data_IF_022945746183
#
_entry.id   IF_022945746183
#
_cell.length_a   1.000
_cell.length_b   1.000
_cell.length_c   1.000
_cell.angle_alpha   90.00
_cell.angle_beta   90.00
_cell.angle_gamma   90.00
#
_symmetry.space_group_name_H-M   'P 1'
#
loop_
_entity.id
_entity.type
_entity.pdbx_description
1 polymer ?
#
# COMPACT_ATOMS: atom_id res chain seq x y z
N UNK A 1 11.07 -8.10 -18.49
CA UNK A 1 11.57 -8.48 -17.21
C UNK A 1 10.54 -9.00 -16.29
N UNK A 2 10.34 -10.75 -16.32
CA UNK A 2 9.51 -11.37 -15.69
C UNK A 2 9.61 -10.89 -13.84
N UNK A 3 8.25 -10.66 -13.17
CA UNK A 3 8.42 -10.37 -12.12
C UNK A 3 8.23 -11.75 -11.48
N UNK A 4 9.33 -12.00 -10.79
CA UNK A 4 9.84 -13.33 -9.95
C UNK A 4 8.48 -13.34 -8.81
N UNK A 5 8.27 -14.11 -8.94
CA UNK A 5 6.67 -15.17 -7.41
C UNK A 5 6.86 -13.80 -6.58
N UNK A 6 5.33 -13.86 -6.27
CA UNK A 6 4.49 -13.50 -5.41
C UNK A 6 5.46 -12.94 -3.81
N UNK A 7 5.74 -11.97 -3.35
CA UNK A 7 6.45 -11.86 -2.27
C UNK A 7 5.26 -12.44 -1.17
N UNK A 8 4.25 -12.40 -1.14
CA UNK A 8 2.92 -12.86 0.15
C UNK A 8 3.57 -14.05 0.89
N UNK A 9 4.76 -14.86 0.24
CA UNK A 9 5.32 -15.91 1.41
C UNK A 9 5.90 -16.02 2.12
N UNK A 10 7.18 -14.50 2.50
CA UNK A 10 8.10 -14.31 2.97
C UNK A 10 8.18 -14.08 4.56
N UNK A 11 6.51 -14.52 5.25
CA UNK A 11 6.56 -13.98 6.99
C UNK A 11 5.73 -14.69 7.31
N UNK A 12 4.97 -15.63 7.21
CA UNK A 12 4.02 -16.21 7.97
C UNK A 12 4.33 -17.66 8.56
N UNK A 13 5.34 -17.47 9.34
CA UNK A 13 5.45 -17.94 10.39
C UNK A 13 6.82 -18.72 11.53
N UNK A 14 6.78 -17.57 12.11
CA UNK A 14 8.13 -16.90 12.96
C UNK A 14 7.58 -17.51 14.03
N UNK A 15 8.43 -17.88 14.70
CA UNK A 15 8.27 -18.63 16.37
C UNK A 15 8.45 -17.40 17.14
N UNK A 16 7.83 -17.25 18.60
CA UNK A 16 7.72 -16.26 19.75
C UNK A 16 9.15 -15.89 20.11
N UNK A 17 9.96 -17.13 20.57
CA UNK A 17 11.42 -17.40 20.64
C UNK A 17 12.45 -16.60 20.14
N UNK A 18 12.03 -16.65 18.27
CA UNK A 18 13.22 -15.78 17.65
C UNK A 18 13.06 -15.09 17.21
N UNK A 19 11.94 -14.25 17.84
CA UNK A 19 11.68 -12.69 17.62
C UNK A 19 12.20 -12.41 19.12
N UNK A 20 12.00 -12.54 19.72
CA UNK A 20 12.46 -12.11 21.27
C UNK A 20 14.50 -12.49 21.19
N UNK A 21 14.83 -13.56 20.54
CA UNK A 21 16.24 -13.56 20.41
C UNK A 21 16.89 -12.09 19.86
N UNK A 22 16.08 -12.48 18.51
CA UNK A 22 16.52 -11.08 18.00
C UNK A 22 16.75 -9.88 18.14
N UNK A 23 15.51 -9.48 19.05
CA UNK A 23 15.67 -8.60 19.87
C UNK A 23 16.57 -8.14 21.13
N UNK A 24 16.42 -9.19 21.71
CA UNK A 24 18.02 -9.34 22.96
C UNK A 24 19.09 -9.27 22.44
N UNK A 25 19.62 -10.06 20.80
CA UNK A 25 20.44 -9.51 20.29
C UNK A 25 20.63 -8.16 20.03
N UNK A 26 19.86 -7.56 19.42
CA UNK A 26 19.96 -6.18 19.35
C UNK A 26 20.27 -5.50 20.45
N UNK A 27 19.93 -5.72 21.48
CA UNK A 27 20.03 -5.10 23.19
C UNK A 27 21.55 -5.29 23.11
N UNK A 28 22.45 -6.29 22.92
CA UNK A 28 23.88 -6.84 23.41
C UNK A 28 24.18 -5.71 22.55
N UNK A 29 23.54 -5.51 21.24
CA UNK A 29 24.42 -5.01 20.46
C UNK A 29 24.68 -3.43 20.56
N UNK A 30 23.25 -2.66 20.98
CA UNK A 30 23.21 -1.35 21.31
C UNK A 30 24.21 -1.14 22.72
N UNK A 31 24.42 -2.09 23.36
CA UNK A 31 25.19 -1.80 24.76
C UNK A 31 26.66 -1.84 24.29
N UNK A 32 26.90 -2.68 23.33
CA UNK A 32 28.16 -2.08 22.73
C UNK A 32 29.00 -1.18 22.11
N UNK A 33 27.86 -0.39 21.60
CA UNK A 33 27.85 1.27 20.98
C UNK A 33 28.61 1.92 21.88
N UNK A 34 30.11 2.43 21.68
CA UNK A 34 31.27 3.30 22.27
C UNK A 34 31.03 4.47 21.25
N UNK A 35 30.18 5.60 22.03
CA UNK A 35 30.47 6.74 20.72
C UNK A 35 30.93 7.84 21.63
N UNK A 36 31.73 8.66 21.42
CA UNK A 36 32.15 10.36 21.86
C UNK A 36 31.03 11.68 21.13
N UNK A 37 29.65 10.85 20.45
CA UNK A 37 28.61 11.65 20.28
C UNK A 37 27.61 11.58 20.71
N UNK A 38 27.33 12.42 21.74
CA UNK A 38 25.78 12.75 22.91
C UNK A 38 24.73 12.50 21.91
N UNK A 39 24.36 12.73 20.72
CA UNK A 39 23.55 12.49 19.92
C UNK A 39 23.20 10.63 19.92
N UNK A 40 24.47 10.23 19.35
CA UNK A 40 24.44 8.81 19.12
C UNK A 40 24.25 7.97 20.28
N UNK A 41 25.02 8.65 21.42
CA UNK A 41 25.06 7.99 22.83
C UNK A 41 23.19 7.84 23.31
N UNK A 42 23.02 9.07 23.12
CA UNK A 42 21.44 9.55 23.64
C UNK A 42 20.45 8.69 22.60
N UNK A 43 20.34 8.07 21.63
CA UNK A 43 19.72 7.43 20.47
C UNK A 43 20.16 6.25 20.81
N UNK A 44 20.96 5.79 21.23
CA UNK A 44 21.69 4.45 21.33
C UNK A 44 20.77 3.92 22.98
N UNK A 45 20.63 4.40 24.05
CA UNK A 45 19.84 4.97 25.32
C UNK A 45 18.30 4.42 24.89
N UNK A 46 17.70 5.18 24.30
CA UNK A 46 16.43 5.38 23.74
C UNK A 46 16.00 4.23 23.37
N UNK A 47 16.48 3.83 22.26
CA UNK A 47 16.51 2.18 21.46
C UNK A 47 16.66 1.33 22.43
N UNK A 48 17.55 1.34 23.38
CA UNK A 48 17.65 0.20 24.55
C UNK A 48 16.30 0.42 25.22
N UNK A 49 15.85 1.47 26.04
CA UNK A 49 14.66 1.34 27.23
C UNK A 49 13.51 1.19 26.12
N UNK A 50 13.03 1.48 24.82
CA UNK A 50 12.06 1.16 24.07
C UNK A 50 11.77 -0.20 23.71
N UNK A 51 12.98 -1.28 23.52
CA UNK A 51 13.49 -2.42 23.21
C UNK A 51 13.13 -3.41 24.29
N UNK A 52 13.92 -2.65 25.86
CA UNK A 52 13.08 -3.55 27.09
C UNK A 52 11.76 -2.99 27.00
N UNK A 53 11.23 -2.50 27.45
CA UNK A 53 9.92 -2.17 27.10
C UNK A 53 8.88 -3.08 26.64
N UNK A 54 9.78 -3.15 25.48
CA UNK A 54 8.59 -4.01 24.18
C UNK A 54 9.01 -5.31 25.26
N UNK A 55 10.25 -5.74 25.68
CA UNK A 55 10.27 -7.56 25.55
C UNK A 55 9.75 -7.75 26.79
N UNK A 56 9.52 -7.05 28.21
CA UNK A 56 8.71 -6.80 29.18
C UNK A 56 7.26 -6.94 29.08
N UNK A 57 6.46 -6.15 27.86
CA UNK A 57 4.83 -5.91 27.59
C UNK A 57 4.83 -7.45 26.81
N UNK A 58 5.77 -7.93 25.76
CA UNK A 58 5.37 -9.45 25.90
C UNK A 58 5.74 -10.59 26.74
N UNK A 59 6.29 -10.61 27.67
CA UNK A 59 6.68 -11.30 28.33
C UNK A 59 5.17 -11.13 29.39
N UNK A 60 4.31 -10.41 29.65
CA UNK A 60 3.26 -10.54 30.42
C UNK A 60 2.11 -10.61 29.87
N UNK A 61 2.24 -10.20 28.50
CA UNK A 61 0.78 -10.61 27.18
C UNK A 61 0.94 -12.09 27.24
N UNK A 62 2.38 -12.92 27.16
CA UNK A 62 3.00 -14.37 27.60
C UNK A 62 2.01 -14.86 28.39
N UNK A 63 2.11 -14.02 29.63
CA UNK A 63 1.63 -14.60 31.24
C UNK A 63 -0.03 -14.54 31.41
N UNK A 64 -0.48 -13.69 30.67
CA UNK A 64 -2.03 -13.66 30.31
C UNK A 64 -2.81 -15.11 30.19
N UNK A 65 -4.05 -15.69 31.11
CA UNK A 65 -4.35 -16.89 30.57
C UNK A 65 -5.09 -16.55 29.16
N UNK A 66 -4.57 -17.63 28.19
CA UNK A 66 -4.91 -17.27 26.43
C UNK A 66 -6.27 -17.82 26.55
N UNK A 67 -7.36 -17.23 25.58
CA UNK A 67 -8.55 -17.62 25.70
C UNK A 67 -8.69 -19.21 25.08
N UNK A 68 -9.73 -19.87 25.43
CA UNK A 68 -9.39 -21.84 25.41
C UNK A 68 -9.45 -22.49 24.20
N UNK A 69 -9.47 -21.62 22.74
CA UNK A 69 -9.30 -22.18 21.79
C UNK A 69 -8.28 -21.82 20.58
N UNK A 70 -7.42 -21.13 20.85
CA UNK A 70 -6.58 -19.67 20.38
C UNK A 70 -5.33 -19.37 20.77
N UNK A 71 -4.68 -20.57 21.63
CA UNK A 71 -3.60 -20.44 22.31
C UNK A 71 -2.39 -20.28 21.65
N UNK A 72 -2.46 -20.71 20.32
CA UNK A 72 -1.35 -20.21 19.07
C UNK A 72 -1.84 -19.02 18.16
N UNK A 73 -2.75 -18.72 17.83
CA UNK A 73 -3.50 -17.43 17.31
C UNK A 73 -3.42 -16.35 17.63
N UNK A 74 -3.39 -16.37 19.26
CA UNK A 74 -3.84 -15.40 19.61
C UNK A 74 -2.08 -14.12 20.20
N UNK A 75 -1.17 -14.98 20.26
CA UNK A 75 0.18 -14.15 20.27
C UNK A 75 0.85 -14.61 18.78
N UNK A 76 0.79 -15.22 18.09
CA UNK A 76 0.59 -15.20 16.28
C UNK A 76 0.77 -13.77 15.74
N UNK A 77 -0.99 -13.66 15.70
CA UNK A 77 -1.82 -12.59 15.14
C UNK A 77 -1.11 -11.34 15.75
N UNK A 78 -0.51 -11.41 16.79
CA UNK A 78 -0.35 -10.32 17.80
C UNK A 78 1.31 -9.62 16.88
N UNK A 79 1.93 -10.63 16.86
CA UNK A 79 3.52 -10.12 16.30
C UNK A 79 3.41 -10.27 14.65
N UNK A 80 2.51 -11.42 14.16
CA UNK A 80 2.06 -11.55 12.65
C UNK A 80 1.02 -10.19 12.72
N UNK A 81 1.02 -8.62 13.24
CA UNK A 81 -0.06 -7.85 13.42
C UNK A 81 1.00 -6.27 13.57
N UNK A 82 1.84 -6.98 14.31
CA UNK A 82 3.35 -6.23 14.24
C UNK A 82 4.32 -6.77 13.22
N UNK A 83 4.06 -7.40 12.67
CA UNK A 83 4.66 -8.30 11.10
C UNK A 83 3.33 -8.11 9.82
N UNK A 84 2.03 -8.18 10.55
CA UNK A 84 0.88 -8.46 9.18
C UNK A 84 -0.38 -9.65 9.43
N UNK A 85 -1.35 -9.14 9.94
CA UNK A 85 -2.83 -9.82 10.35
C UNK A 85 -2.92 -10.61 11.77
N UNK A 86 -4.05 -9.33 12.34
CA UNK A 86 -4.46 -9.32 13.68
C UNK A 86 -5.81 -10.58 14.45
N UNK A 87 -6.35 -10.73 13.09
CA UNK A 87 -7.65 -11.12 13.75
C UNK A 87 -8.48 -12.34 14.02
N UNK A 88 -8.08 -12.69 15.51
CA UNK A 88 -9.39 -13.67 16.28
C UNK A 88 -8.76 -12.97 17.90
N UNK A 89 -10.20 -13.56 18.83
CA UNK A 89 -11.59 -13.88 18.20
C UNK A 89 -12.33 -12.82 19.90
N UNK A 90 -13.54 -12.52 19.93
CA UNK A 90 -13.96 -12.41 20.91
C UNK A 90 -15.01 -12.81 21.58
N UNK A 91 -15.24 -13.29 22.66
CA UNK A 91 -16.67 -13.57 23.68
C UNK A 91 -16.19 -14.05 25.06
N UNK A 92 -16.35 -13.42 26.16
CA UNK A 92 -17.41 -14.26 27.45
C UNK A 92 -16.98 -13.23 28.41
N UNK A 93 -17.62 -12.46 29.18
CA UNK A 93 -18.31 -12.41 30.29
C UNK A 93 -16.84 -12.00 31.41
N UNK A 94 -17.21 -10.57 32.30
CA UNK A 94 -16.98 -9.64 33.27
C UNK A 94 -15.52 -9.83 33.90
N UNK A 95 -14.97 -11.06 34.36
CA UNK A 95 -13.63 -11.91 34.19
C UNK A 95 -12.85 -11.54 32.94
N UNK A 96 -13.90 -11.91 31.49
CA UNK A 96 -12.88 -11.57 30.28
C UNK A 96 -13.28 -9.96 29.97
N UNK A 97 -13.83 -8.83 30.44
CA UNK A 97 -13.62 -7.64 30.86
C UNK A 97 -12.52 -7.12 31.64
N UNK A 98 -12.16 -7.71 32.69
CA UNK A 98 -10.67 -7.38 33.52
C UNK A 98 -9.55 -7.79 32.65
N UNK A 99 -9.67 -8.99 31.94
CA UNK A 99 -8.78 -9.88 31.39
C UNK A 99 -8.49 -8.98 29.87
N UNK A 100 -9.31 -8.09 29.42
CA UNK A 100 -9.09 -7.40 28.20
C UNK A 100 -8.64 -6.25 28.51
N UNK A 101 -8.99 -5.63 29.12
CA UNK A 101 -8.73 -4.33 29.92
C UNK A 101 -7.25 -4.52 30.27
N UNK A 102 -6.60 -5.56 31.14
CA UNK A 102 -5.40 -6.24 30.97
C UNK A 102 -4.32 -6.43 30.18
N UNK A 103 -4.79 -7.03 29.13
CA UNK A 103 -4.52 -7.02 27.72
C UNK A 103 -4.33 -5.60 26.84
N UNK A 104 -5.90 -4.66 27.03
CA UNK A 104 -5.70 -3.43 26.18
C UNK A 104 -4.53 -2.80 26.88
N UNK A 105 -4.40 -2.78 28.11
CA UNK A 105 -3.21 -2.00 28.92
C UNK A 105 -1.76 -1.92 28.12
N UNK A 106 -1.77 -3.10 28.32
CA UNK A 106 -0.46 -4.33 28.19
C UNK A 106 -0.21 -3.65 26.52
N UNK A 107 -1.28 -3.51 25.43
CA UNK A 107 -1.14 -3.14 24.26
C UNK A 107 -0.72 -1.97 23.88
N UNK A 108 -1.46 -1.28 24.74
CA UNK A 108 -1.14 0.53 24.48
C UNK A 108 -0.17 0.39 24.91
N UNK A 109 0.84 -0.24 26.01
CA UNK A 109 2.72 -0.24 26.53
C UNK A 109 3.09 -0.62 25.67
N UNK A 110 2.98 -1.70 24.73
CA UNK A 110 3.83 -1.68 23.46
C UNK A 110 3.44 -0.66 22.34
N UNK A 111 2.41 -0.45 21.63
CA UNK A 111 2.27 0.78 21.15
C UNK A 111 3.28 1.51 21.55
N UNK A 112 3.30 2.51 22.34
CA UNK A 112 3.83 3.11 22.98
C UNK A 112 5.27 3.55 22.86
N UNK A 113 6.03 2.43 23.22
CA UNK A 113 7.39 1.52 22.97
C UNK A 113 7.53 1.41 21.53
N UNK A 114 6.93 1.46 20.49
CA UNK A 114 7.04 1.07 18.97
C UNK A 114 6.64 3.19 18.56
N UNK A 115 6.39 3.77 18.77
CA UNK A 115 5.98 5.07 19.07
C UNK A 115 7.43 6.10 19.64
N UNK A 116 8.04 5.18 20.77
CA UNK A 116 9.40 5.77 20.81
C UNK A 116 10.52 5.12 20.27
N UNK A 117 10.67 3.84 19.82
CA UNK A 117 11.61 3.80 18.55
C UNK A 117 11.34 4.47 17.04
N UNK A 118 10.42 4.82 16.45
CA UNK A 118 9.88 5.60 15.90
C UNK A 118 10.43 6.37 15.82
N UNK A 119 10.34 7.76 17.32
CA UNK A 119 10.81 8.90 17.09
C UNK A 119 12.24 8.86 17.02
N UNK A 120 12.88 7.55 17.21
CA UNK A 120 14.21 7.54 18.04
C UNK A 120 14.45 7.27 16.48
N UNK A 121 14.07 6.71 15.57
CA UNK A 121 14.53 6.02 14.50
C UNK A 121 14.65 7.95 13.19
N UNK A 122 13.50 8.50 13.56
CA UNK A 122 13.25 10.07 12.60
C UNK A 122 14.05 10.62 12.97
N UNK A 123 15.08 10.60 13.95
CA UNK A 123 15.99 11.38 14.88
C UNK A 123 17.16 11.03 13.93
N UNK A 124 17.84 9.95 13.53
CA UNK A 124 19.03 9.43 12.67
C UNK A 124 19.14 10.40 11.55
N UNK A 125 18.28 10.91 10.95
CA UNK A 125 18.99 11.86 9.59
C UNK A 125 19.72 12.62 10.31
N UNK A 126 19.82 13.38 11.48
CA UNK A 126 20.38 14.23 12.32
C UNK A 126 21.54 14.31 12.31
N UNK A 127 22.14 12.87 13.04
CA UNK A 127 22.89 12.62 13.51
C UNK A 127 23.91 11.93 12.26
N UNK A 128 23.43 11.27 11.04
CA UNK A 128 23.71 10.72 9.85
C UNK A 128 24.30 12.82 8.83
N UNK A 129 23.65 13.06 8.63
CA UNK A 129 24.01 14.82 8.11
C UNK A 129 25.43 15.55 8.50
N UNK A 130 25.61 14.81 10.20
CA UNK A 130 26.90 15.01 10.45
C UNK A 130 28.29 14.55 9.91
N UNK A 131 28.48 13.39 9.46
CA UNK A 131 29.01 12.28 9.33
C UNK A 131 28.76 11.90 7.43
N UNK A 132 27.67 13.11 6.69
CA UNK A 132 27.51 12.55 5.06
C UNK A 132 28.64 13.73 4.46
N UNK A 133 28.98 13.47 3.29
CA UNK A 133 29.20 14.30 2.72
C UNK A 133 28.18 15.41 2.53
N UNK A 134 28.88 16.80 2.09
CA UNK A 134 28.20 17.60 1.80
C UNK A 134 27.11 17.61 0.64
N UNK A 135 25.89 17.75 0.92
CA UNK A 135 24.48 17.77 -0.36
C UNK A 135 25.06 17.93 -1.67
N UNK A 136 25.17 17.45 -2.89
CA UNK A 136 25.22 17.96 -4.29
C UNK A 136 24.53 17.27 -5.12
N UNK A 137 23.75 18.08 -5.80
CA UNK A 137 22.96 17.36 -7.02
C UNK A 137 23.23 15.77 -7.20
N UNK A 138 21.75 15.23 -7.46
CA UNK A 138 21.60 13.70 -7.73
C UNK A 138 21.93 13.22 -9.19
N UNK A 139 21.99 14.41 -10.41
CA UNK A 139 22.14 13.99 -11.71
C UNK A 139 22.26 12.44 -12.19
N UNK A 140 21.42 12.03 -12.27
CA UNK A 140 22.55 10.40 -12.97
C UNK A 140 23.12 9.78 -12.15
N UNK A 141 22.96 9.91 -10.82
CA UNK A 141 23.63 9.43 -10.04
C UNK A 141 22.59 8.15 -9.28
N UNK A 142 21.67 8.78 -9.21
CA UNK A 142 20.24 8.04 -8.03
C UNK A 142 19.03 8.27 -9.03
N UNK A 143 18.45 6.93 -9.38
CA UNK A 143 17.59 7.07 -10.20
C UNK A 143 16.33 6.45 -9.20
N UNK A 144 14.74 7.11 -9.12
CA UNK A 144 13.70 7.25 -8.26
C UNK A 144 12.52 6.39 -9.00
N UNK A 145 11.86 5.16 -8.84
CA UNK A 145 10.64 5.09 -9.32
C UNK A 145 9.50 4.98 -8.14
N UNK A 146 8.71 5.21 -8.29
CA UNK A 146 7.69 4.65 -7.00
C UNK A 146 6.47 4.61 -7.49
N UNK A 147 5.90 3.65 -7.30
CA UNK A 147 4.58 2.42 -7.67
C UNK A 147 3.52 3.15 -6.19
N UNK A 148 2.10 3.79 -6.45
CA UNK A 148 1.33 3.51 -5.20
C UNK A 148 0.53 2.31 -5.91
N UNK A 149 -0.29 1.64 -4.43
CA UNK A 149 -1.19 0.81 -4.13
C UNK A 149 -2.19 0.96 -4.95
N UNK A 150 -2.56 0.36 -5.70
CA UNK A 150 -3.57 0.76 -7.29
C UNK A 150 -4.21 -0.50 -7.78
N UNK A 151 -5.59 -0.81 -7.50
CA UNK A 151 -5.95 -2.08 -8.46
C UNK A 151 -4.83 -3.59 -7.92
N UNK A 152 -4.87 -4.11 -9.39
CA UNK A 152 -3.93 -5.33 -9.10
C UNK A 152 -2.51 -4.89 -8.52
N UNK A 153 -1.65 -4.02 -8.21
CA UNK A 153 -0.52 -3.65 -7.58
C UNK A 153 0.10 -3.96 -6.08
N UNK A 154 -1.20 -4.16 -5.56
CA UNK A 154 -1.71 -4.93 -3.74
C UNK A 154 -1.81 -3.63 -3.17
N UNK A 155 -1.66 -3.98 -1.65
CA UNK A 155 -2.16 -3.04 -0.88
C UNK A 155 -1.23 -2.79 -0.20
N UNK A 156 -0.36 -2.40 -1.55
CA UNK A 156 1.70 -1.73 -0.17
C UNK A 156 2.01 -0.65 -1.46
N UNK A 157 2.37 0.36 -1.46
CA UNK A 157 2.95 1.42 -2.41
C UNK A 157 4.78 0.89 -2.02
N UNK A 158 5.09 1.16 -3.44
CA UNK A 158 6.92 0.82 -3.34
C UNK A 158 7.22 1.45 -3.95
N UNK A 159 9.05 2.08 -3.18
CA UNK A 159 9.90 2.85 -3.67
C UNK A 159 11.02 1.89 -4.25
N UNK A 160 11.46 2.09 -5.73
CA UNK A 160 12.77 2.11 -5.90
C UNK A 160 13.48 2.55 -6.26
N UNK A 161 14.70 2.62 -5.74
CA UNK A 161 15.57 3.60 -5.76
C UNK A 161 17.19 2.82 -6.43
N UNK A 162 17.60 3.16 -7.33
CA UNK A 162 18.78 2.72 -7.89
C UNK A 162 20.09 3.31 -7.88
N UNK A 163 20.53 2.95 -7.20
CA UNK A 163 22.51 3.57 -7.27
C UNK A 163 23.08 2.95 -8.70
N UNK A 164 23.49 4.62 -9.96
CA UNK A 164 23.84 5.03 -10.90
C UNK A 164 25.09 5.02 -10.92
N UNK A 165 25.72 5.26 -9.59
CA UNK A 165 26.78 6.02 -9.20
C UNK A 165 27.87 4.95 -8.84
N UNK A 166 28.86 5.25 -7.81
CA UNK A 166 29.79 4.91 -7.44
C UNK A 166 28.88 4.14 -6.21
N UNK A 167 29.79 3.14 -5.29
CA UNK A 167 29.93 2.33 -3.93
C UNK A 167 29.59 3.09 -3.13
N UNK A 168 27.86 3.31 -2.48
CA UNK A 168 27.96 4.18 -1.50
C UNK A 168 28.07 3.34 0.18
N UNK A 169 28.56 3.49 1.16
CA UNK A 169 28.59 2.76 2.25
C UNK A 169 27.66 3.77 3.32
N UNK A 170 27.23 2.98 3.94
CA UNK A 170 26.48 3.53 5.92
C UNK A 170 25.48 4.43 5.32
N UNK A 171 25.17 4.44 4.32
CA UNK A 171 24.00 5.15 3.64
C UNK A 171 22.55 5.29 4.89
N UNK A 172 22.53 6.57 5.18
CA UNK A 172 21.12 7.17 5.59
C UNK A 172 20.26 7.67 4.79
N UNK A 173 18.74 6.93 4.56
CA UNK A 173 17.84 7.47 3.75
C UNK A 173 16.85 7.52 4.15
N UNK A 174 16.14 9.62 4.41
CA UNK A 174 15.10 9.64 4.76
C UNK A 174 13.91 10.24 3.69
N UNK A 175 12.80 9.17 3.35
CA UNK A 175 12.04 9.42 2.28
C UNK A 175 10.93 9.92 2.89
N UNK A 176 10.31 11.14 2.29
CA UNK A 176 8.87 12.03 3.29
C UNK A 176 8.27 12.32 1.97
N UNK A 177 7.43 10.94 2.16
CA UNK A 177 6.29 11.31 1.20
C UNK A 177 4.95 12.09 1.94
N UNK A 178 4.69 13.03 0.95
CA UNK A 178 3.16 13.79 0.94
C UNK A 178 1.96 13.68 0.10
N UNK A 179 1.01 13.66 0.88
CA UNK A 179 -0.25 12.62 0.22
C UNK A 179 -0.91 13.81 0.07
N UNK A 180 -2.15 13.84 -0.89
CA UNK A 180 -2.76 15.12 -1.57
C UNK A 180 -3.78 15.41 -0.34
N UNK A 181 -4.02 15.16 0.80
CA UNK A 181 -4.58 16.24 2.01
C UNK A 181 -3.43 16.95 2.78
N UNK A 182 -2.47 16.71 1.82
CA UNK A 182 -1.23 17.58 2.93
C UNK A 182 -0.34 16.89 4.02
N UNK A 183 -0.99 15.55 4.21
CA UNK A 183 -0.45 14.44 5.34
C UNK A 183 1.06 14.26 4.80
N UNK A 184 1.81 13.78 5.58
CA UNK A 184 3.26 13.67 5.72
C UNK A 184 3.98 12.62 6.69
N UNK A 185 4.12 11.82 5.58
CA UNK A 185 5.05 10.52 6.54
C UNK A 185 6.63 10.04 6.13
N UNK A 186 7.43 10.13 6.83
CA UNK A 186 8.30 10.18 7.09
C UNK A 186 9.17 8.63 7.30
N UNK A 187 9.93 8.01 6.57
CA UNK A 187 10.62 6.60 6.75
C UNK A 187 12.23 6.59 6.38
N UNK A 188 12.93 6.18 6.93
CA UNK A 188 14.18 5.82 7.18
C UNK A 188 14.84 4.18 6.88
N UNK A 189 15.27 4.57 6.01
CA UNK A 189 16.39 3.65 5.89
C UNK A 189 17.60 3.30 5.72
N UNK A 190 18.09 2.06 6.06
CA UNK A 190 19.86 1.76 6.27
C UNK A 190 20.17 0.69 5.10
N UNK A 191 21.52 1.51 4.52
CA UNK A 191 22.49 0.62 3.75
C UNK A 191 23.90 0.02 4.35
N UNK A 192 24.36 -0.62 4.50
CA UNK A 192 25.44 -0.55 5.36
C UNK A 192 26.71 -0.52 3.83
N UNK A 193 26.32 -1.20 2.40
CA UNK A 193 26.91 -0.55 1.58
C UNK A 193 25.85 -0.81 0.62
N UNK A 194 26.05 0.08 -0.80
CA UNK A 194 25.08 0.28 -1.69
C UNK A 194 25.90 0.14 -3.05
N UNK A 195 25.88 -1.01 -3.70
CA UNK A 195 26.86 -0.81 -4.85
C UNK A 195 26.48 -0.54 -6.09
N UNK A 196 27.34 -0.20 -7.10
CA UNK A 196 26.43 0.52 -8.33
C UNK A 196 25.60 -0.52 -9.46
N UNK A 197 24.84 0.02 -10.07
CA UNK A 197 23.85 -0.83 -10.86
C UNK A 197 22.69 -2.04 -9.90
N UNK A 198 22.61 -0.92 -8.56
CA UNK A 198 22.02 -2.00 -7.57
C UNK A 198 20.79 -1.11 -7.26
N UNK A 199 19.42 -2.14 -6.97
CA UNK A 199 18.18 -1.49 -6.26
C UNK A 199 18.47 -1.63 -5.08
N UNK A 200 17.84 -0.37 -4.02
CA UNK A 200 17.05 -0.88 -3.25
C UNK A 200 15.26 -0.79 -3.05
N UNK A 201 14.73 -1.81 -2.39
CA UNK A 201 13.20 -1.61 -2.61
C UNK A 201 12.75 -1.67 -1.21
N UNK A 202 11.78 -0.42 -1.10
CA UNK A 202 10.88 -0.49 0.35
C UNK A 202 9.65 -0.53 -0.48
N UNK A 203 9.27 -0.78 0.85
CA UNK A 203 7.78 -1.55 0.89
C UNK A 203 7.21 -0.47 1.76
N UNK A 204 5.73 0.77 1.42
CA UNK A 204 5.34 1.25 2.39
C UNK A 204 3.64 0.41 2.39
N UNK A 205 3.04 0.36 3.47
CA UNK A 205 1.53 0.43 3.97
C UNK A 205 0.85 1.06 4.30
N UNK A 206 -0.58 0.46 4.53
CA UNK A 206 -1.17 1.72 4.89
C UNK A 206 -1.34 1.89 7.03
N UNK A 207 -0.32 0.65 7.19
CA UNK A 207 -0.90 0.57 8.41
C UNK A 207 -2.14 -0.28 9.02
N UNK A 208 -2.03 -0.61 10.32
CA UNK A 208 -2.97 -1.75 10.69
C UNK A 208 -3.83 -0.96 11.68
N UNK A 209 -5.74 -1.05 12.21
CA UNK A 209 -6.22 -0.23 12.83
C UNK A 209 -6.11 -1.11 14.67
N UNK A 210 -5.43 -0.46 15.34
CA UNK A 210 -5.40 -1.48 16.48
C UNK A 210 -5.86 -0.28 17.87
N UNK A 211 -6.82 -0.70 18.48
CA UNK A 211 -7.21 0.10 19.56
C UNK A 211 -7.76 1.34 18.91
N UNK A 212 -8.34 1.25 17.76
CA UNK A 212 -8.75 2.77 17.19
C UNK A 212 -7.46 3.84 16.63
N UNK A 213 -5.91 3.09 16.52
CA UNK A 213 -5.35 3.63 15.53
C UNK A 213 -4.59 3.02 14.86
N UNK A 214 -4.81 3.43 13.80
CA UNK A 214 -3.65 3.54 12.78
C UNK A 214 -2.39 3.25 13.49
N UNK A 215 -1.39 1.95 13.53
CA UNK A 215 -0.35 1.89 14.03
C UNK A 215 0.47 1.12 12.33
N UNK A 216 1.73 0.92 12.54
CA UNK A 216 2.75 0.92 11.70
C UNK A 216 2.79 1.04 10.00
N UNK A 217 1.68 2.38 9.91
CA UNK A 217 1.71 2.59 8.48
C UNK A 217 2.85 3.57 8.45
N UNK A 218 3.57 3.50 6.85
CA UNK A 218 4.27 3.84 6.41
C UNK A 218 4.29 4.30 5.07
N UNK A 219 3.15 4.62 4.80
CA UNK A 219 2.52 5.61 3.56
C UNK A 219 0.89 6.59 3.57
N UNK A 220 1.04 7.78 3.19
CA UNK A 220 0.03 8.58 3.15
C UNK A 220 -1.29 8.17 1.82
N UNK A 221 -2.37 8.43 1.89
CA UNK A 221 -2.83 7.99 0.69
C UNK A 221 -2.65 9.30 -0.32
N UNK A 222 -2.75 8.75 -1.75
CA UNK A 222 -3.27 9.58 -2.72
C UNK A 222 -1.64 10.53 -3.12
N UNK A 223 -0.77 9.31 -2.62
CA UNK A 223 0.76 9.93 -2.59
C UNK A 223 1.24 11.82 -4.17
N UNK A 224 1.76 12.36 -3.47
CA UNK A 224 1.87 13.58 -4.80
C UNK A 224 3.13 13.63 -4.97
N UNK A 225 4.33 13.64 -4.01
CA UNK A 225 5.73 13.75 -4.25
C UNK A 225 6.32 12.96 -3.29
N UNK A 226 7.38 12.91 -3.32
CA UNK A 226 8.89 12.63 -2.41
C UNK A 226 9.61 12.97 -2.53
N UNK A 227 10.11 13.81 -1.07
CA UNK A 227 11.17 14.37 -0.75
C UNK A 227 12.45 13.42 -0.42
N UNK A 228 13.15 12.65 -1.03
CA UNK A 228 14.63 11.68 -0.81
C UNK A 228 15.86 12.32 -0.51
N UNK A 229 16.47 12.19 0.99
CA UNK A 229 17.24 12.75 1.15
C UNK A 229 18.58 11.21 1.75
N UNK A 230 19.62 11.11 0.45
CA UNK A 230 20.49 10.25 0.94
C UNK A 230 21.81 11.03 1.87
N UNK A 231 22.31 10.31 2.36
CA UNK A 231 23.12 11.05 3.51
C UNK A 231 24.30 9.43 3.52
N UNK A 232 25.69 9.99 2.99
CA UNK A 232 26.63 8.78 3.24
C UNK A 232 27.99 9.85 3.22
N UNK A 233 29.30 8.80 3.40
CA UNK A 233 30.31 9.76 3.73
C UNK A 233 30.91 9.94 2.48
N UNK A 234 30.25 9.26 1.35
CA UNK A 234 31.26 9.12 0.24
C UNK A 234 30.01 10.34 -0.89
N UNK A 235 28.67 10.46 -0.28
CA UNK A 235 27.97 11.37 -1.21
C UNK A 235 27.00 11.47 -0.51
N UNK A 236 25.92 12.89 -0.21
CA UNK A 236 25.17 13.59 -0.27
C UNK A 236 23.83 13.85 -1.25
N UNK A 237 22.78 13.64 -1.43
CA UNK A 237 22.01 14.37 -2.03
C UNK A 237 21.12 14.68 -1.47
N UNK A 238 19.83 15.23 -2.19
CA UNK A 238 18.22 15.47 -1.98
C UNK A 238 18.17 15.71 -3.63
N UNK A 239 16.78 14.24 -3.66
CA UNK A 239 16.11 14.50 -4.64
C UNK A 239 14.54 14.76 -4.35
N UNK A 240 14.07 15.48 -5.10
CA UNK A 240 12.23 15.66 -5.28
C UNK A 240 11.87 15.07 -6.37
N UNK A 241 10.74 14.29 -5.86
CA UNK A 241 10.15 13.21 -7.30
C UNK A 241 8.90 13.52 -7.29
N UNK A 242 8.56 14.93 -8.04
CA UNK A 242 6.66 14.75 -8.82
C UNK A 242 5.90 13.04 -9.19
N UNK A 243 5.12 12.58 -8.39
CA UNK A 243 4.79 11.50 -8.49
C UNK A 243 3.20 11.58 -9.45
N UNK A 244 2.48 12.95 -9.06
CA UNK A 244 1.17 12.88 -9.58
C UNK A 244 1.15 13.47 -11.16
N UNK A 245 0.33 13.36 -11.49
CA UNK A 245 0.06 13.51 -13.21
C UNK A 245 0.89 12.24 -14.22
N UNK A 246 1.34 12.65 -14.42
CA UNK A 246 2.54 11.85 -15.99
C UNK A 246 3.01 10.45 -15.58
N UNK A 247 3.50 10.44 -14.16
CA UNK A 247 4.41 9.16 -13.24
C UNK A 247 2.66 8.27 -12.95
N UNK A 248 2.06 9.07 -12.02
CA UNK A 248 0.68 8.33 -12.08
C UNK A 248 0.14 7.79 -13.08
N UNK A 249 -0.43 8.61 -13.72
CA UNK A 249 -0.87 8.00 -15.11
C UNK A 249 -0.01 6.95 -15.70
N UNK A 250 0.70 7.19 -15.40
CA UNK A 250 1.64 5.42 -16.90
C UNK A 250 1.75 4.31 -15.81
N UNK A 251 1.94 4.40 -14.22
CA UNK A 251 1.51 3.74 -13.41
C UNK A 251 0.39 2.42 -14.05
N UNK A 252 -0.22 3.21 -13.85
CA UNK A 252 -2.06 2.78 -14.09
C UNK A 252 -2.19 2.54 -15.82
N UNK A 253 -1.66 3.31 -16.67
CA UNK A 253 -1.51 2.65 -17.38
C UNK A 253 -0.97 1.41 -17.65
N UNK A 254 0.21 1.14 -17.27
CA UNK A 254 0.99 -0.55 -17.00
C UNK A 254 -0.01 -1.18 -16.22
N UNK A 255 -0.67 -0.62 -15.40
CA UNK A 255 -1.65 -1.93 -14.79
C UNK A 255 -2.89 -2.25 -15.68
N UNK A 256 -3.20 -1.23 -16.25
CA UNK A 256 -4.64 -1.38 -17.32
C UNK A 256 -4.27 -1.78 -18.84
N UNK A 257 -2.94 -2.41 -18.65
CA UNK A 257 -2.59 -2.71 -19.98
C UNK A 257 -2.87 -3.67 -20.73
N UNK A 258 -3.02 -5.15 -19.71
CA UNK A 258 -4.34 -6.10 -20.30
C UNK A 258 -5.31 -5.96 -19.41
N UNK A 259 -6.01 -4.91 -19.35
CA UNK A 259 -7.78 -4.71 -19.06
C UNK A 259 -8.00 -4.88 -20.25
N UNK A 260 -9.47 -5.80 -20.25
CA UNK A 260 -10.46 -5.62 -21.35
C UNK A 260 -11.87 -6.43 -20.47
N UNK A 261 -13.25 -5.87 -21.70
CA UNK A 261 -13.88 -5.97 -21.35
C UNK A 261 -14.62 -6.91 -22.22
N UNK A 262 -15.37 -7.79 -21.69
CA UNK A 262 -16.53 -8.76 -22.65
C UNK A 262 -17.76 -8.34 -22.10
N UNK A 263 -18.96 -8.21 -23.59
CA UNK A 263 -20.27 -7.96 -23.49
C UNK A 263 -20.93 -7.92 -23.84
N UNK A 264 -22.18 -7.86 -24.15
CA UNK A 264 -23.05 -8.38 -24.78
C UNK A 264 -24.38 -6.82 -24.64
N UNK A 265 -25.05 -6.45 -25.84
CA UNK A 265 -25.95 -5.15 -25.96
C UNK A 265 -27.19 -6.39 -25.41
N UNK A 266 -27.95 -5.67 -24.75
CA UNK A 266 -29.05 -6.07 -24.33
C UNK A 266 -30.76 -5.35 -24.88
N UNK A 267 -30.82 -5.95 -26.13
CA UNK A 267 -31.90 -5.22 -26.93
C UNK A 267 -32.97 -4.96 -25.68
N UNK A 268 -34.13 -4.46 -26.53
CA UNK A 268 -35.70 -4.25 -26.21
C UNK A 268 -35.85 -4.94 -27.14
N UNK A 269 -37.51 -6.30 -26.16
CA UNK A 269 -37.83 -6.84 -26.68
C UNK A 269 -39.66 -6.40 -26.55
N UNK A 270 -40.23 -6.50 -27.81
CA UNK A 270 -41.26 -5.67 -27.78
C UNK A 270 -41.81 -7.23 -28.09
N UNK A 271 -43.29 -7.27 -26.83
CA UNK A 271 -43.49 -8.19 -26.09
C UNK A 271 -43.46 -8.54 -24.83
N UNK A 272 -42.38 -8.13 -24.42
CA UNK A 272 -41.86 -8.59 -22.96
C UNK A 272 -42.55 -7.56 -21.99
N UNK A 273 -43.41 -7.82 -20.78
CA UNK A 273 -44.24 -6.73 -20.44
C UNK A 273 -43.53 -5.94 -19.27
N UNK A 274 -42.13 -7.02 -18.77
CA UNK A 274 -41.05 -6.49 -17.40
C UNK A 274 -39.82 -5.82 -17.33
N UNK A 275 -39.35 -5.84 -18.94
CA UNK A 275 -38.24 -5.62 -19.15
C UNK A 275 -38.20 -4.44 -20.17
N UNK A 276 -38.56 -3.33 -20.04
CA UNK A 276 -38.37 -1.99 -21.43
C UNK A 276 -36.94 -1.72 -21.29
N UNK A 277 -36.21 -2.21 -20.80
CA UNK A 277 -34.78 -1.26 -20.79
C UNK A 277 -33.89 -1.77 -21.44
N UNK A 278 -33.10 -1.48 -22.16
CA UNK A 278 -32.09 -1.39 -23.34
C UNK A 278 -30.72 -1.59 -22.20
N UNK A 279 -29.65 -2.16 -22.49
CA UNK A 279 -28.73 -1.70 -21.63
C UNK A 279 -27.52 -2.95 -22.73
N UNK A 280 -26.25 -2.85 -21.50
CA UNK A 280 -24.92 -3.65 -22.26
C UNK A 280 -24.95 -4.78 -20.66
N UNK A 281 -24.31 -5.84 -20.61
CA UNK A 281 -23.99 -6.74 -19.64
C UNK A 281 -22.79 -6.78 -20.22
N UNK A 282 -21.57 -6.16 -19.63
CA UNK A 282 -20.34 -6.23 -19.34
C UNK A 282 -19.53 -6.85 -18.37
N UNK A 283 -18.63 -7.96 -18.47
CA UNK A 283 -17.53 -8.81 -17.90
C UNK A 283 -16.30 -8.08 -17.66
N UNK A 284 -16.11 -8.06 -16.53
CA UNK A 284 -14.45 -7.76 -16.32
C UNK A 284 -13.40 -8.28 -16.57
N UNK A 285 -12.24 -8.58 -17.84
CA UNK A 285 -11.49 -9.63 -17.91
C UNK A 285 -9.73 -8.70 -17.75
N UNK A 286 -8.75 -9.59 -17.57
CA UNK A 286 -7.66 -9.22 -17.83
C UNK A 286 -7.24 -8.59 -16.93
N UNK A 287 -7.54 -8.34 -16.07
CA UNK A 287 -7.24 -7.53 -14.30
C UNK A 287 -7.79 -8.43 -13.43
N UNK A 288 -6.93 -8.87 -12.00
CA UNK A 288 -7.90 -9.07 -11.28
C UNK A 288 -9.34 -8.03 -10.13
N UNK A 289 -8.46 -6.62 -10.54
CA UNK A 289 -9.84 -6.01 -9.86
C UNK A 289 -9.52 -4.74 -10.23
N UNK A 290 -10.84 -3.99 -10.60
CA UNK A 290 -10.69 -2.36 -11.10
C UNK A 290 -11.07 -1.48 -9.72
N UNK A 291 -10.13 -0.84 -9.22
CA UNK A 291 -10.51 -0.28 -7.70
C UNK A 291 -11.54 1.15 -8.19
N UNK A 292 -12.03 1.73 -7.23
CA UNK A 292 -12.87 2.76 -7.58
C UNK A 292 -13.22 3.56 -8.79
N UNK A 293 -14.04 3.39 -9.54
CA UNK A 293 -13.63 3.88 -11.30
C UNK A 293 -15.27 4.45 -11.27
N UNK A 294 -15.35 5.55 -12.67
CA UNK A 294 -16.52 5.71 -13.38
C UNK A 294 -16.55 4.88 -14.70
N UNK A 295 -17.77 4.93 -15.13
CA UNK A 295 -17.47 4.11 -16.67
C UNK A 295 -18.31 5.13 -17.71
N UNK A 296 -18.07 5.40 -18.28
CA UNK A 296 -18.80 5.83 -19.18
C UNK A 296 -19.21 5.46 -20.35
N UNK A 297 -20.74 5.50 -20.49
CA UNK A 297 -21.21 4.58 -21.48
C UNK A 297 -21.96 4.76 -23.05
N UNK A 298 -21.25 5.21 -23.89
CA UNK A 298 -21.90 5.97 -24.94
C UNK A 298 -22.16 4.55 -26.28
N UNK A 299 -23.62 4.73 -26.35
CA UNK A 299 -24.64 3.76 -27.40
C UNK A 299 -24.27 4.98 -28.57
N UNK A 300 -24.03 4.58 -29.83
CA UNK A 300 -24.07 5.08 -31.17
C UNK A 300 -24.72 4.40 -32.36
N UNK A 301 -25.25 4.95 -33.16
CA UNK A 301 -25.97 4.61 -34.37
C UNK A 301 -26.02 5.61 -35.66
N UNK A 302 -25.02 5.97 -36.35
CA UNK A 302 -24.23 6.97 -37.72
C UNK A 302 -24.31 8.26 -36.75
N UNK A 303 -25.28 9.07 -37.20
CA UNK A 303 -24.58 10.19 -36.53
C UNK A 303 -25.58 10.57 -35.21
N UNK A 304 -26.22 9.60 -34.46
CA UNK A 304 -27.33 9.46 -33.16
C UNK A 304 -25.98 8.72 -32.24
N UNK A 305 -25.90 9.54 -30.97
CA UNK A 305 -25.32 9.37 -29.86
C UNK A 305 -25.97 9.56 -28.15
N UNK A 306 -25.95 8.46 -27.99
CA UNK A 306 -25.96 8.95 -25.58
C UNK A 306 -25.49 7.93 -25.05
N UNK A 307 -25.03 9.21 -24.13
CA UNK A 307 -24.21 8.34 -23.14
C UNK A 307 -25.19 8.72 -21.90
N UNK A 308 -24.27 7.71 -21.08
CA UNK A 308 -24.57 7.70 -19.46
C UNK A 308 -23.51 7.02 -18.76
N UNK A 309 -23.50 7.22 -17.27
CA UNK A 309 -22.50 7.17 -16.38
C UNK A 309 -22.65 6.52 -15.13
N UNK A 310 -21.98 5.60 -14.92
CA UNK A 310 -22.58 4.72 -13.70
C UNK A 310 -20.55 5.37 -13.06
N UNK A 311 -21.20 5.37 -11.18
CA UNK A 311 -19.59 4.80 -10.11
C UNK A 311 -19.44 3.62 -9.52
N UNK A 312 -18.61 2.94 -10.01
CA UNK A 312 -18.22 1.81 -8.97
C UNK A 312 -17.33 1.65 -7.88
N UNK A 313 -17.54 1.23 -6.72
CA UNK A 313 -16.69 1.68 -5.48
C UNK A 313 -15.26 0.24 -6.06
N UNK A 314 -15.58 -1.00 -6.79
CA UNK A 314 -14.34 -1.60 -7.14
C UNK A 314 -15.44 -2.98 -8.73
N UNK A 315 -14.93 -3.16 -9.14
CA UNK A 315 -14.99 -4.22 -10.15
C UNK A 315 -14.24 -5.41 -10.05
N UNK A 316 -14.75 -6.34 -9.67
CA UNK A 316 -13.74 -7.69 -9.89
C UNK A 316 -13.35 -8.84 -10.82
N UNK A 317 -12.12 -9.56 -11.06
CA UNK A 317 -12.14 -9.79 -12.54
C UNK A 317 -13.35 -11.30 -12.90
N UNK A 318 -13.93 -11.12 -13.69
CA UNK A 318 -14.77 -12.29 -13.92
C UNK A 318 -16.47 -11.75 -13.35
N UNK A 319 -16.60 -10.45 -12.48
CA UNK A 319 -17.99 -9.82 -12.54
C UNK A 319 -17.93 -9.35 -13.27
N UNK A 320 -19.62 -9.56 -13.26
CA UNK A 320 -20.66 -8.85 -14.27
C UNK A 320 -20.99 -7.83 -14.06
N UNK A 321 -21.74 -6.92 -15.10
CA UNK A 321 -22.02 -5.72 -14.43
C UNK A 321 -23.41 -4.84 -15.47
N UNK A 322 -24.27 -4.95 -15.29
CA UNK A 322 -25.60 -5.02 -15.94
C UNK A 322 -25.53 -3.17 -16.00
N UNK A 323 -25.75 -2.61 -16.63
CA UNK A 323 -26.05 -1.17 -16.98
C UNK A 323 -27.16 -1.07 -17.66
N UNK A 324 -28.25 -0.26 -17.37
CA UNK A 324 -29.50 -0.50 -18.01
C UNK A 324 -29.98 0.77 -17.82
N UNK A 325 -30.37 1.42 -19.54
CA UNK A 325 -30.58 2.61 -19.39
C UNK A 325 -31.91 2.93 -19.03
N UNK A 326 -32.35 4.58 -18.32
CA UNK A 326 -33.40 4.63 -18.16
C UNK A 326 -34.55 3.91 -18.83
N UNK A 327 -35.93 3.97 -18.39
CA UNK A 327 -37.02 3.74 -19.11
C UNK A 327 -37.47 5.05 -19.70
N UNK A 328 -37.64 4.05 -21.45
CA UNK A 328 -37.50 5.53 -22.75
C UNK A 328 -36.33 6.04 -22.91
N UNK A 329 -35.05 6.10 -22.36
CA UNK A 329 -34.00 6.78 -22.44
C UNK A 329 -33.39 6.60 -23.37
N UNK A 330 -33.22 5.27 -24.32
CA UNK A 330 -32.04 4.79 -25.12
C UNK A 330 -33.21 4.91 -26.58
N UNK A 331 -33.24 5.80 -27.51
CA UNK A 331 -34.52 5.88 -28.87
C UNK A 331 -33.90 4.88 -30.14
N UNK A 332 -33.23 4.39 -29.81
CA UNK A 332 -32.31 3.55 -31.35
C UNK A 332 -31.51 2.58 -30.63
N UNK A 333 -31.79 1.88 -32.06
CA UNK A 333 -30.85 0.28 -31.62
C UNK A 333 -29.43 0.78 -31.80
N UNK A 334 -28.62 0.79 -30.90
CA UNK A 334 -26.92 1.26 -31.10
C UNK A 334 -26.28 -0.21 -32.28
N UNK A 335 -25.49 0.67 -33.60
CA UNK A 335 -24.63 -0.59 -33.93
C UNK A 335 -23.35 -0.65 -33.32
N UNK A 336 -23.16 0.13 -32.34
CA UNK A 336 -21.80 0.46 -31.33
C UNK A 336 -21.94 0.91 -29.76
N UNK A 337 -20.91 0.15 -28.97
CA UNK A 337 -21.23 0.94 -27.88
C UNK A 337 -20.03 1.26 -27.01
N UNK A 338 -19.29 2.75 -27.16
CA UNK A 338 -18.27 2.78 -26.60
C UNK A 338 -18.27 3.21 -25.05
N UNK A 339 -17.13 2.42 -24.62
CA UNK A 339 -17.00 2.74 -22.85
C UNK A 339 -15.38 3.09 -22.70
N UNK A 340 -15.37 4.36 -21.90
CA UNK A 340 -14.55 5.47 -21.44
C UNK A 340 -14.66 5.01 -19.84
N UNK A 341 -13.51 4.17 -19.07
CA UNK A 341 -12.89 3.87 -17.76
C UNK A 341 -12.50 5.03 -17.12
N UNK A 342 -12.25 6.16 -16.22
CA UNK A 342 -11.61 6.78 -15.62
C UNK A 342 -11.64 6.84 -14.08
N UNK A 343 -10.40 6.81 -13.35
CA UNK A 343 -10.25 6.87 -12.29
C UNK A 343 -9.87 8.16 -11.17
N UNK A 344 -10.65 8.28 -10.00
CA UNK A 344 -10.37 9.26 -9.44
C UNK A 344 -8.38 9.80 -9.14
N UNK A 345 -8.28 10.94 -9.27
CA UNK A 345 -6.96 11.62 -9.08
C UNK A 345 -5.65 10.85 -10.07
N UNK A 346 -6.56 10.77 -11.08
CA UNK A 346 -5.56 10.24 -12.16
C UNK A 346 -5.88 11.03 -13.63
N UNK A 347 -5.22 11.52 -14.63
CA UNK A 347 -6.02 11.92 -16.06
C UNK A 347 -6.08 10.45 -17.26
N UNK A 348 -5.66 9.12 -16.43
CA UNK A 348 -5.47 8.30 -17.72
C UNK A 348 -7.02 7.57 -17.64
N UNK A 349 -7.59 7.86 -18.75
CA UNK A 349 -8.75 7.01 -19.12
C UNK A 349 -8.23 5.94 -20.33
N UNK A 350 -9.36 5.02 -20.19
CA UNK A 350 -9.32 3.21 -20.66
C UNK A 350 -10.32 3.36 -21.14
N UNK A 351 -10.16 2.98 -22.97
CA UNK A 351 -11.16 3.20 -23.81
C UNK A 351 -10.78 2.24 -24.61
N UNK A 352 -12.19 1.21 -24.68
CA UNK A 352 -12.57 0.28 -25.63
C UNK A 352 -14.64 0.44 -25.85
N UNK A 353 -14.41 -0.47 -27.14
CA UNK A 353 -15.88 -0.89 -28.18
C UNK A 353 -16.33 -2.04 -27.85
N UNK A 354 -17.48 -1.71 -27.81
CA UNK A 354 -18.27 -3.62 -28.18
C UNK A 354 -18.84 -2.56 -29.53
N UNK A 355 -18.62 -3.70 -30.43
CA UNK A 355 -19.57 -3.96 -31.69
C UNK A 355 -20.75 -4.69 -30.94
N UNK A 356 -22.17 -4.18 -31.94
CA UNK A 356 -23.21 -4.89 -31.43
C UNK A 356 -23.72 -5.61 -32.68
N UNK A 357 -23.28 -6.83 -32.52
CA UNK A 357 -24.33 -7.73 -34.06
C UNK A 357 -25.59 -7.82 -33.71
N UNK A 358 -26.13 -7.50 -34.41
CA UNK A 358 -27.56 -7.99 -34.61
C UNK A 358 -27.61 -9.61 -35.69
N UNK A 359 -27.68 -10.76 -34.69
CA UNK A 359 -27.78 -12.13 -35.34
C UNK A 359 -29.09 -11.68 -36.45
N UNK A 360 -29.03 -11.58 -38.06
CA UNK A 360 -29.84 -11.86 -38.84
C UNK A 360 -30.95 -12.87 -38.47
N UNK A 361 -31.86 -13.00 -37.49
CA UNK A 361 -32.71 -14.08 -37.44
C UNK A 361 -33.52 -14.20 -38.86
N UNK A 362 -32.84 -15.41 -39.50
CA UNK A 362 -33.69 -15.93 -40.70
C UNK A 362 -34.83 -16.51 -40.12
#
# INVERSE_FOLDING_TARGET
MEMKSDPGHFRDNREIAEIMAEVQSALLDLREIKSNDKEIMYLADQVQNANTLFLQCINKLNALPKPPNDGTLFVGSMLDGFFGNFLGSYHRGLDAEAKQNALNVELQSAIAAVDQLEAALLLLPKVAEKYSATLSDSAGHIAVDFNESWGNSGPNDWLVLQNRGETLKDCTILVQLTGASGKVRKNVHFLKTWPPDTSMWARYQSGEEVLGRTVERTTVKQVQKLDITIYSPQFGTQIQYVYQGAEKDKDIAHICKDLSFQGAYQPYESGVIWDTQRGVQIILNGVSILPKCRVDITFRKGDQSKVWFWNHDSWMKGETKNFTTPKEGLSFDPDRVDFEVSFPNTNYKYKTTLTVDFESGE
#
